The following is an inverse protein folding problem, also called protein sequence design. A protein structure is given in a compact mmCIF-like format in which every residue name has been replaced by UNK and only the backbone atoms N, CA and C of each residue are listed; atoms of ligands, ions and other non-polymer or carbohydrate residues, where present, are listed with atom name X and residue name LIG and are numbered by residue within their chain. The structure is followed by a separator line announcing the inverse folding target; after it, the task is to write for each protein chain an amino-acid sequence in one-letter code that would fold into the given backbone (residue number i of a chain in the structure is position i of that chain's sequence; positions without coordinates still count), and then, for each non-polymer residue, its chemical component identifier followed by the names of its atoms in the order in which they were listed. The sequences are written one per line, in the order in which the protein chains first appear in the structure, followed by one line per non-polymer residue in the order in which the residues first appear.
data_IF_151350136139
#
_entry.id   IF_151350136139
#
_cell.length_a   1.000
_cell.length_b   1.000
_cell.length_c   1.000
_cell.angle_alpha   90.00
_cell.angle_beta   90.00
_cell.angle_gamma   90.00
#
_symmetry.space_group_name_H-M   'P 1'
#
loop_
_entity.id
_entity.type
_entity.pdbx_description
1 polymer ?
#
# COMPACT_ATOMS: atom_id res chain seq x y z
N UNK A 1 -2.95 -10.69 7.09
CA UNK A 1 -2.33 -10.94 6.09
C UNK A 1 -1.58 -9.82 5.75
N UNK A 2 0.03 -9.92 5.20
CA UNK A 2 0.25 -8.72 5.24
C UNK A 2 0.82 -8.47 3.84
N UNK A 3 0.74 -7.40 3.32
CA UNK A 3 0.80 -6.70 2.05
C UNK A 3 1.71 -5.66 1.58
N UNK A 4 2.35 -6.03 0.99
CA UNK A 4 3.61 -5.04 0.74
C UNK A 4 2.81 -3.81 -0.50
N UNK A 5 2.32 -2.48 0.17
CA UNK A 5 1.93 -1.87 -0.92
C UNK A 5 3.08 -0.83 -1.20
N UNK A 6 2.93 -0.80 -2.48
CA UNK A 6 4.18 0.40 -3.61
C UNK A 6 3.49 1.82 -4.13
N UNK A 7 3.64 2.97 -2.99
CA UNK A 7 3.43 3.96 -3.40
C UNK A 7 3.85 4.60 -4.49
N UNK A 8 3.72 5.76 -4.74
CA UNK A 8 4.10 6.33 -5.67
C UNK A 8 4.03 7.96 -5.40
N UNK A 9 5.03 8.99 -5.01
CA UNK A 9 5.00 10.17 -4.08
C UNK A 9 5.96 11.15 -4.60
N UNK A 10 5.43 12.62 -5.58
CA UNK A 10 6.60 13.39 -5.35
C UNK A 10 7.64 12.52 -6.00
N UNK A 11 7.68 12.34 -7.17
CA UNK A 11 8.58 11.30 -7.80
C UNK A 11 9.23 10.28 -7.31
N UNK A 12 9.28 9.97 -6.41
CA UNK A 12 9.83 8.48 -5.64
C UNK A 12 8.63 7.50 -5.06
N UNK A 13 9.08 6.12 -4.96
CA UNK A 13 8.42 5.41 -4.55
C UNK A 13 8.65 4.91 -3.13
N UNK A 14 7.42 4.51 -2.51
CA UNK A 14 7.73 4.27 -1.44
C UNK A 14 6.88 3.09 -1.33
N UNK A 15 7.36 1.83 -0.18
CA UNK A 15 6.73 0.56 0.36
C UNK A 15 7.18 0.45 0.90
N UNK A 16 5.15 0.31 1.51
CA UNK A 16 4.97 0.11 2.88
C UNK A 16 3.94 -1.32 3.13
N UNK A 17 4.14 -1.68 4.19
CA UNK A 17 3.18 -3.17 4.95
C UNK A 17 2.68 -3.19 5.78
N UNK A 18 1.66 -3.05 5.25
CA UNK A 18 0.52 -3.39 6.16
C UNK A 18 0.06 -4.73 6.27
N UNK A 19 -0.34 -4.81 7.41
CA UNK A 19 -1.35 -5.60 7.86
C UNK A 19 -2.76 -5.41 7.56
N UNK A 20 -3.80 -6.68 6.81
CA UNK A 20 -5.10 -6.59 6.66
C UNK A 20 -5.45 -7.55 6.78
N UNK A 21 -6.95 -7.98 7.29
CA UNK A 21 -7.89 -8.95 7.25
C UNK A 21 -8.17 -9.40 5.62
N UNK A 22 -8.59 -8.55 4.82
CA UNK A 22 -8.65 -9.06 3.44
C UNK A 22 -7.99 -7.93 2.64
N UNK A 23 -7.54 -8.70 1.08
CA UNK A 23 -6.40 -8.16 0.36
C UNK A 23 -7.06 -6.80 0.01
N UNK A 24 -8.35 -6.39 -0.69
CA UNK A 24 -8.72 -5.30 -0.71
C UNK A 24 -8.38 -3.98 -0.03
N UNK A 25 -8.42 -4.45 1.68
CA UNK A 25 -7.99 -3.74 2.55
C UNK A 25 -6.82 -3.16 2.69
N UNK A 26 -5.90 -3.55 1.95
CA UNK A 26 -4.35 -3.43 1.98
C UNK A 26 -4.23 -1.68 1.23
N UNK A 27 -5.16 -1.46 -0.05
CA UNK A 27 -5.51 -0.43 -0.85
C UNK A 27 -5.36 1.01 0.36
N UNK A 28 -6.58 0.47 0.37
CA UNK A 28 -7.29 1.42 1.62
C UNK A 28 -6.68 1.63 2.74
N UNK A 29 -6.35 1.31 3.46
CA UNK A 29 -5.32 1.47 4.62
C UNK A 29 -3.87 2.36 4.24
N UNK A 30 -3.39 1.61 3.16
CA UNK A 30 -2.06 2.18 2.25
C UNK A 30 -2.55 3.93 2.35
N UNK A 31 -3.79 4.08 1.35
CA UNK A 31 -4.08 5.58 1.15
C UNK A 31 -5.07 6.42 1.98
N UNK A 32 -5.37 5.80 2.92
CA UNK A 32 -5.31 6.30 4.10
C UNK A 32 -4.26 7.05 5.12
N UNK A 33 -3.08 6.46 5.08
CA UNK A 33 -2.15 6.88 5.23
C UNK A 33 -1.48 7.88 4.82
N UNK A 34 -1.83 7.31 3.95
CA UNK A 34 -0.55 8.19 2.35
C UNK A 34 -1.47 9.24 1.42
N UNK A 35 -2.57 9.68 1.77
CA UNK A 35 -3.56 10.60 0.46
C UNK A 35 -3.53 10.88 -0.24
N UNK A 36 -1.75 11.39 -0.70
CA UNK A 36 -1.69 12.42 -2.02
C UNK A 36 -0.59 11.30 -2.74
N UNK A 37 -0.70 10.33 -2.16
CA UNK A 37 0.00 9.35 -3.10
C UNK A 37 -0.92 8.23 -3.63
N UNK A 38 -0.22 7.34 -4.90
CA UNK A 38 -0.68 6.73 -5.91
C UNK A 38 -0.13 5.35 -5.61
N UNK A 39 -0.99 4.66 -4.99
CA UNK A 39 -0.53 3.19 -5.15
C UNK A 39 -0.66 2.50 -6.51
N UNK A 40 0.90 2.08 -7.20
CA UNK A 40 1.02 1.86 -7.83
C UNK A 40 1.43 -0.15 -7.98
N UNK A 41 2.00 -0.44 -7.01
CA UNK A 41 1.33 -1.94 -6.44
C UNK A 41 0.87 -2.56 -5.30
N UNK A 42 0.30 -3.73 -5.57
CA UNK A 42 0.26 -4.32 -3.84
C UNK A 42 1.00 -6.03 -4.38
N UNK A 43 1.70 -6.40 -3.20
CA UNK A 43 2.17 -7.46 -3.36
C UNK A 43 1.68 -8.48 -2.05
N UNK A 44 0.83 -9.55 -2.00
CA UNK A 44 0.94 -10.10 -0.62
C UNK A 44 2.40 -10.91 -0.53
N UNK A 45 2.61 -10.74 0.79
CA UNK A 45 3.52 -11.38 1.29
C UNK A 45 3.13 -12.50 2.40
N UNK A 46 3.04 -13.92 1.40
CA UNK A 46 3.28 -15.33 1.94
C UNK A 46 3.70 -14.80 3.58
#
# INVERSE_FOLDING_TARGET
MKVEVTLYQGGQTLKEIVVVSKFEGAKKTALARNPTAKVIAQNPIV
#
